data_IF_525025029943
#
_entry.id   IF_525025029943
#
_cell.length_a   1.000
_cell.length_b   1.000
_cell.length_c   1.000
_cell.angle_alpha   90.00
_cell.angle_beta   90.00
_cell.angle_gamma   90.00
#
_symmetry.space_group_name_H-M   'P 1'
#
loop_
_entity.id
_entity.type
_entity.pdbx_description
1 polymer ?
#
# COMPACT_ATOMS: atom_id res chain seq x y z
N UNK A 1 -10.15 -11.33 17.90
CA UNK A 1 -10.37 -10.00 17.39
C UNK A 1 -9.14 -9.18 16.94
N UNK A 2 -8.88 -9.24 15.27
CA UNK A 2 -7.44 -8.57 15.10
C UNK A 2 -7.29 -7.29 15.01
N UNK A 3 -6.25 -6.02 16.32
CA UNK A 3 -6.02 -5.25 16.52
C UNK A 3 -5.18 -4.32 15.22
N UNK A 4 -5.19 -3.17 15.22
CA UNK A 4 -4.65 -2.35 14.01
C UNK A 4 -3.01 -2.93 14.99
N UNK A 5 -2.80 -2.35 16.04
CA UNK A 5 -1.27 -3.21 15.99
C UNK A 5 -1.09 -3.93 16.10
N UNK A 6 -1.90 -5.82 15.81
CA UNK A 6 -0.87 -6.53 15.34
C UNK A 6 -1.19 -6.60 13.87
N UNK A 7 -2.01 -6.17 13.19
CA UNK A 7 -2.05 -5.60 11.76
C UNK A 7 -0.80 -4.94 11.46
N UNK A 8 -0.45 -3.78 11.87
CA UNK A 8 1.02 -3.10 11.71
C UNK A 8 1.94 -4.08 12.71
N UNK A 9 2.45 -4.79 13.36
CA UNK A 9 3.46 -6.15 13.44
C UNK A 9 3.32 -6.89 12.32
N UNK A 10 1.81 -7.44 11.77
CA UNK A 10 2.22 -8.32 10.88
C UNK A 10 2.51 -8.14 9.74
N UNK A 11 2.12 -7.26 9.48
CA UNK A 11 2.73 -6.03 7.99
C UNK A 11 4.16 -5.54 8.13
N UNK A 12 4.55 -5.41 9.17
CA UNK A 12 5.77 -4.84 9.04
C UNK A 12 6.46 -6.24 9.39
N UNK A 13 6.45 -7.26 10.12
CA UNK A 13 6.74 -8.86 9.33
C UNK A 13 7.09 -9.27 8.03
N UNK A 14 5.73 -8.94 7.37
CA UNK A 14 6.03 -9.88 6.04
C UNK A 14 6.34 -8.56 4.79
N UNK A 15 6.58 -7.29 5.45
CA UNK A 15 7.57 -6.34 4.42
C UNK A 15 8.84 -6.64 4.68
N UNK A 16 9.47 -7.88 5.98
CA UNK A 16 10.59 -7.76 5.58
C UNK A 16 11.27 -8.22 4.49
N UNK A 17 12.54 -8.96 4.29
CA UNK A 17 13.44 -8.79 3.09
C UNK A 17 13.75 -8.56 1.79
N UNK A 18 13.89 -8.99 0.96
CA UNK A 18 14.56 -8.12 -0.77
C UNK A 18 13.87 -8.66 -1.48
N UNK A 19 12.62 -9.42 -1.37
CA UNK A 19 11.98 -9.70 -2.37
C UNK A 19 10.93 -8.92 -2.79
N UNK A 20 10.19 -8.92 -4.64
CA UNK A 20 8.79 -8.05 -5.00
C UNK A 20 8.17 -7.82 -3.84
N UNK A 21 7.82 -9.25 -3.59
CA UNK A 21 6.51 -8.85 -2.59
C UNK A 21 6.91 -8.10 -1.06
N UNK A 22 7.75 -8.03 -0.15
CA UNK A 22 8.47 -7.52 0.63
C UNK A 22 8.37 -5.87 0.10
N UNK A 23 9.27 -5.52 -0.84
CA UNK A 23 8.75 -4.20 -1.19
C UNK A 23 7.62 -3.49 -1.40
N UNK A 24 6.94 -4.79 -2.61
CA UNK A 24 5.39 -4.27 -2.66
C UNK A 24 4.42 -4.02 -0.99
N UNK A 25 4.69 -4.87 0.01
CA UNK A 25 4.27 -4.64 1.27
C UNK A 25 4.70 -3.21 1.75
N UNK A 26 6.00 -3.36 2.08
CA UNK A 26 6.43 -1.60 2.74
C UNK A 26 5.83 -0.48 1.67
N UNK A 27 5.91 -0.28 0.56
CA UNK A 27 5.01 0.50 -0.41
C UNK A 27 3.83 0.54 0.02
N UNK A 28 3.16 -0.31 0.30
CA UNK A 28 1.71 -0.40 0.75
C UNK A 28 1.25 -0.01 2.02
N UNK A 29 2.23 -0.15 3.21
CA UNK A 29 2.08 0.30 4.81
C UNK A 29 2.28 1.88 4.54
N UNK A 30 3.19 2.65 3.44
CA UNK A 30 3.65 3.84 3.61
C UNK A 30 2.77 4.30 2.91
N UNK A 31 2.03 3.90 2.07
CA UNK A 31 1.10 4.69 1.21
C UNK A 31 -0.45 4.59 2.18
N UNK A 32 -0.91 3.93 2.60
CA UNK A 32 -2.12 3.17 3.48
C UNK A 32 -1.59 4.65 4.87
N UNK A 33 -0.64 4.82 5.32
CA UNK A 33 -0.06 5.68 6.19
C UNK A 33 -0.05 7.19 5.83
N UNK A 34 0.54 7.37 4.54
CA UNK A 34 0.10 8.84 4.25
C UNK A 34 -1.37 9.05 3.87
N UNK A 35 -2.04 8.41 2.96
CA UNK A 35 -3.19 8.55 3.05
C UNK A 35 -4.39 8.51 3.96
N UNK A 36 -3.92 8.23 4.87
CA UNK A 36 -4.59 7.94 6.19
C UNK A 36 -4.89 9.22 6.98
N UNK A 37 -3.43 10.20 7.30
CA UNK A 37 -2.73 11.00 7.90
C UNK A 37 -3.24 11.93 6.42
N UNK A 38 -3.47 12.11 5.27
CA UNK A 38 -3.93 13.03 4.69
C UNK A 38 -5.32 13.45 4.82
N UNK A 39 -6.11 12.11 4.77
CA UNK A 39 -7.33 12.02 4.95
C UNK A 39 -7.86 12.82 6.01
N UNK A 40 -7.56 12.37 7.21
CA UNK A 40 -7.58 13.16 8.74
C UNK A 40 -7.16 14.78 8.54
N UNK A 41 -6.05 15.28 7.86
CA UNK A 41 -5.81 16.19 7.57
C UNK A 41 -6.98 17.28 6.97
N UNK A 42 -7.62 16.70 6.01
CA UNK A 42 -8.12 17.38 5.36
C UNK A 42 -9.81 17.74 5.98
N UNK A 43 -10.29 16.69 6.50
CA UNK A 43 -11.66 16.88 7.74
C UNK A 43 -11.16 17.74 8.85
N UNK A 44 -10.01 17.78 9.35
CA UNK A 44 -9.77 18.51 10.59
C UNK A 44 -9.29 20.00 10.01
N UNK A 45 -8.78 20.34 8.62
CA UNK A 45 -8.97 21.85 8.33
C UNK A 45 -9.71 22.12 7.03
N UNK A 46 -9.71 21.63 6.81
CA UNK A 46 -10.68 21.81 4.98
C UNK A 46 -12.61 21.44 5.26
N UNK A 47 -13.07 20.64 6.72
CA UNK A 47 -14.02 20.25 6.70
C UNK A 47 -15.05 18.70 6.10
N UNK A 48 -13.77 18.29 4.97
CA UNK A 48 -14.02 17.09 3.92
C UNK A 48 -14.11 16.24 4.60
N UNK A 49 -15.23 15.01 4.46
CA UNK A 49 -15.77 13.88 4.80
C UNK A 49 -14.75 12.91 4.39
N UNK A 50 -13.76 11.85 4.32
CA UNK A 50 -13.35 11.13 2.85
C UNK A 50 -14.02 9.96 3.09
N UNK A 51 -14.43 9.56 1.83
CA UNK A 51 -15.12 8.61 1.56
C UNK A 51 -13.65 7.07 1.74
N UNK A 52 -14.24 6.38 2.22
CA UNK A 52 -13.09 5.38 2.36
C UNK A 52 -12.63 4.32 1.58
N UNK A 53 -13.69 4.14 0.33
CA UNK A 53 -13.21 3.61 -0.58
C UNK A 53 -12.53 4.65 -1.73
N UNK A 54 -12.82 5.56 -1.58
CA UNK A 54 -11.47 6.40 -2.17
C UNK A 54 -9.97 6.66 -2.00
N UNK A 55 -10.06 6.85 -0.62
CA UNK A 55 -8.67 6.21 -0.10
C UNK A 55 -7.83 5.20 -0.26
N UNK A 56 -8.79 3.91 0.05
CA UNK A 56 -8.42 2.47 -0.61
C UNK A 56 -8.04 2.74 -1.62
N UNK A 57 -8.93 3.37 -2.90
CA UNK A 57 -8.41 3.09 -4.13
C UNK A 57 -6.83 4.08 -4.12
N UNK A 58 -6.99 5.15 -4.36
CA UNK A 58 -5.76 6.05 -3.94
C UNK A 58 -4.70 5.15 -3.59
N UNK A 59 -4.17 4.47 -2.54
CA UNK A 59 -3.70 3.54 -1.85
C UNK A 59 -2.98 2.75 -2.95
N UNK A 60 -4.30 1.89 -3.19
CA UNK A 60 -3.90 0.79 -4.56
C UNK A 60 -3.25 1.29 -5.84
N UNK A 61 -3.74 2.34 -5.88
CA UNK A 61 -3.18 3.11 -7.17
C UNK A 61 -1.60 3.40 -6.74
N UNK A 62 -1.50 4.23 -5.93
CA UNK A 62 -0.29 4.75 -5.55
C UNK A 62 1.01 3.42 -5.23
N UNK A 63 0.44 2.54 -4.65
CA UNK A 63 1.15 1.27 -4.89
C UNK A 63 1.76 0.94 -6.11
N UNK A 64 0.58 0.28 -6.80
CA UNK A 64 0.40 -0.36 -8.14
C UNK A 64 2.10 1.23 -8.79
N UNK A 65 1.61 2.43 -9.01
CA UNK A 65 2.28 3.57 -9.55
C UNK A 65 4.42 3.25 -9.03
N UNK A 66 3.98 3.15 -7.76
CA UNK A 66 5.24 3.17 -7.17
C UNK A 66 6.48 1.61 -7.20
N UNK A 67 5.67 0.53 -7.22
CA UNK A 67 6.17 -0.50 -7.83
C UNK A 67 6.85 -0.40 -9.31
N UNK A 68 6.13 -0.35 -10.12
CA UNK A 68 6.27 -0.01 -11.72
C UNK A 68 7.44 1.16 -11.80
N UNK A 69 7.40 2.13 -11.09
CA UNK A 69 8.48 3.21 -11.63
C UNK A 69 10.03 2.87 -10.95
N UNK A 70 9.87 2.23 -9.15
CA UNK A 70 11.04 1.92 -8.40
C UNK A 70 11.73 0.97 -8.63
N UNK A 71 10.68 -0.46 -9.20
CA UNK A 71 11.24 -1.57 -9.30
C UNK A 71 10.57 -2.05 -10.90
N UNK A 72 10.74 -1.47 -12.07
CA UNK A 72 10.56 -2.13 -13.32
C UNK A 72 10.67 -3.62 -13.81
N UNK A 73 11.63 -4.37 -13.25
CA UNK A 73 11.90 -5.33 -13.29
C UNK A 73 10.92 -6.34 -12.65
N UNK A 74 10.15 -5.79 -11.59
CA UNK A 74 9.43 -6.81 -10.70
C UNK A 74 7.89 -6.91 -11.84
N UNK A 75 7.58 -6.34 -12.86
CA UNK A 75 6.67 -6.14 -13.70
C UNK A 75 6.94 -7.66 -14.76
N UNK A 76 8.17 -8.29 -14.92
CA UNK A 76 8.18 -9.18 -15.29
C UNK A 76 7.91 -10.62 -14.98
N UNK A 77 8.22 -10.27 -13.69
CA UNK A 77 7.67 -11.47 -12.91
C UNK A 77 6.20 -11.48 -12.34
N UNK A 78 5.22 -10.11 -12.25
CA UNK A 78 4.40 -10.44 -12.04
C UNK A 78 3.37 -10.85 -13.44
N UNK A 79 4.11 -10.35 -14.65
CA UNK A 79 3.31 -11.05 -16.02
C UNK A 79 3.65 -12.69 -15.95
N UNK A 80 4.92 -13.16 -15.38
CA UNK A 80 5.54 -14.42 -15.67
C UNK A 80 4.50 -15.36 -14.70
N UNK A 81 3.75 -14.86 -13.10
CA UNK A 81 2.76 -15.16 -12.56
C UNK A 81 1.95 -15.45 -13.17
N UNK A 82 0.87 -14.54 -14.02
CA UNK A 82 -0.32 -14.53 -14.57
C UNK A 82 -0.72 -15.00 -15.53
N UNK A 83 0.82 -15.84 -16.42
CA UNK A 83 0.58 -16.62 -17.53
C UNK A 83 0.92 -17.54 -17.23
N UNK A 84 1.02 -18.23 -15.76
CA UNK A 84 1.29 -19.63 -15.55
C UNK A 84 0.23 -20.32 -13.70
N UNK A 85 -0.66 -19.43 -14.26
CA UNK A 85 -1.72 -19.92 -13.19
C UNK A 85 -3.45 -19.58 -13.91
#
# INVERSE_FOLDING_TARGET
MTTIASALKWIKKEGRGTTWHGKAKRMALASTVYHIWTARNRQIFEGLSPQVTDIVFKIKTQVYKAMFILYPDVLIHFEHVARCG
#
